data_IF_241706544002
#
_entry.id   IF_241706544002
#
_cell.length_a   1.000
_cell.length_b   1.000
_cell.length_c   1.000
_cell.angle_alpha   90.00
_cell.angle_beta   90.00
_cell.angle_gamma   90.00
#
_symmetry.space_group_name_H-M   'P 1'
#
loop_
_entity.id
_entity.type
_entity.pdbx_description
1 polymer ?
#
# COMPACT_ATOMS: atom_id res chain seq x y z
N UNK A 1 14.78 -6.28 -11.03
CA UNK A 1 15.26 -4.89 -10.07
C UNK A 1 16.26 -3.61 -10.65
N UNK A 2 17.63 -4.58 -11.25
CA UNK A 2 18.47 -3.99 -11.97
C UNK A 2 18.09 -3.09 -12.97
N UNK A 3 17.20 -3.05 -13.75
CA UNK A 3 16.83 -2.32 -14.89
C UNK A 3 16.22 -1.37 -14.26
N UNK A 4 15.53 -1.27 -13.15
CA UNK A 4 14.73 -0.46 -12.34
C UNK A 4 15.36 0.56 -11.77
N UNK A 5 16.14 0.00 -11.38
CA UNK A 5 17.73 1.12 -10.87
C UNK A 5 17.92 1.75 -11.54
N UNK A 6 18.60 1.13 -12.73
CA UNK A 6 19.53 1.95 -13.71
C UNK A 6 18.96 2.84 -14.58
N UNK A 7 17.50 2.83 -14.80
CA UNK A 7 16.42 3.59 -15.48
C UNK A 7 16.21 4.90 -14.34
N UNK A 8 15.67 4.76 -13.49
CA UNK A 8 15.36 5.29 -12.15
C UNK A 8 16.67 6.77 -12.23
N UNK A 9 17.80 5.92 -12.15
CA UNK A 9 19.37 7.29 -11.89
C UNK A 9 19.19 7.92 -13.06
N UNK A 10 19.00 7.25 -14.43
CA UNK A 10 18.85 8.11 -15.68
C UNK A 10 18.06 9.31 -15.78
N UNK A 11 16.60 8.76 -14.95
CA UNK A 11 15.17 9.61 -15.08
C UNK A 11 16.02 10.52 -13.97
N UNK A 12 16.59 10.61 -12.86
CA UNK A 12 16.72 10.96 -11.71
C UNK A 12 17.94 12.22 -12.15
N UNK A 13 18.60 11.63 -13.11
CA UNK A 13 19.72 12.68 -13.89
C UNK A 13 19.68 13.38 -14.93
N UNK A 14 18.72 13.49 -15.23
CA UNK A 14 17.94 13.76 -16.91
C UNK A 14 17.16 14.88 -16.84
N UNK A 15 15.77 14.49 -15.54
CA UNK A 15 14.74 14.73 -15.54
C UNK A 15 14.53 15.69 -14.12
N UNK A 16 15.54 15.63 -13.28
CA UNK A 16 15.46 15.79 -11.87
C UNK A 16 13.96 14.98 -10.87
N UNK A 17 13.77 14.17 -11.46
CA UNK A 17 12.89 13.46 -11.06
C UNK A 17 12.78 13.55 -9.18
N UNK A 18 11.06 13.54 -8.80
CA UNK A 18 10.89 14.07 -7.25
C UNK A 18 10.28 13.14 -6.67
N UNK A 19 10.07 12.24 -7.28
CA UNK A 19 9.31 10.86 -6.97
C UNK A 19 9.37 9.72 -7.68
N UNK A 20 9.37 8.71 -7.24
CA UNK A 20 8.98 7.23 -7.96
C UNK A 20 8.23 6.45 -7.55
N UNK A 21 7.17 6.11 -8.40
CA UNK A 21 5.97 5.31 -8.05
C UNK A 21 6.20 4.17 -9.25
N UNK A 22 6.06 2.83 -8.44
CA UNK A 22 6.28 1.17 -8.81
C UNK A 22 5.14 0.49 -8.43
N UNK A 23 3.79 0.19 -9.68
CA UNK A 23 2.52 -0.61 -10.22
C UNK A 23 3.33 -1.05 -10.99
N UNK A 24 3.34 -2.73 -10.07
CA UNK A 24 3.38 -3.05 -9.11
C UNK A 24 4.25 -3.75 -8.55
N UNK A 25 5.12 -4.08 -7.27
CA UNK A 25 5.89 -4.82 -6.90
C UNK A 25 6.14 -6.51 -7.05
N UNK A 26 4.92 -7.22 -7.21
CA UNK A 26 4.92 -8.52 -8.02
C UNK A 26 5.71 -8.56 -9.12
N UNK A 27 5.40 -7.95 -9.94
CA UNK A 27 5.64 -7.47 -11.26
C UNK A 27 7.36 -7.57 -11.56
N UNK A 28 8.32 -7.49 -10.46
CA UNK A 28 9.57 -7.40 -10.38
C UNK A 28 9.91 -8.59 -9.92
N UNK A 29 10.85 -8.98 -10.99
CA UNK A 29 11.94 -9.71 -10.63
C UNK A 29 13.71 -9.87 -9.84
N UNK A 30 13.99 -10.64 -9.37
CA UNK A 30 15.36 -10.55 -8.70
C UNK A 30 16.35 -11.42 -9.55
N UNK A 31 17.56 -10.95 -9.70
CA UNK A 31 18.31 -12.19 -10.85
C UNK A 31 19.00 -12.49 -9.86
N UNK A 32 19.15 -12.68 -8.58
CA UNK A 32 19.53 -13.97 -7.78
C UNK A 32 19.14 -15.41 -8.29
N UNK A 33 19.80 -16.27 -8.21
CA UNK A 33 19.86 -17.74 -8.34
C UNK A 33 18.66 -18.03 -7.08
N UNK A 34 18.96 -18.16 -6.09
CA UNK A 34 18.45 -18.09 -4.93
C UNK A 34 16.71 -17.73 -4.60
N UNK A 35 16.25 -16.38 -5.47
CA UNK A 35 15.23 -15.83 -5.50
C UNK A 35 14.06 -16.67 -6.53
N UNK A 36 14.71 -17.75 -7.23
CA UNK A 36 14.41 -18.23 -8.29
C UNK A 36 12.99 -19.83 -7.57
N UNK A 37 13.76 -20.01 -6.51
CA UNK A 37 13.32 -21.28 -6.25
C UNK A 37 12.26 -20.62 -4.59
N UNK A 38 12.00 -19.75 -4.17
CA UNK A 38 11.94 -19.10 -2.83
C UNK A 38 11.23 -17.46 -3.31
N UNK A 39 10.01 -17.23 -3.45
CA UNK A 39 9.24 -15.89 -3.78
C UNK A 39 9.81 -14.99 -2.52
N UNK A 40 9.70 -15.59 -1.04
CA UNK A 40 9.77 -14.61 -0.01
C UNK A 40 11.23 -14.23 0.09
N UNK A 41 12.10 -14.91 -0.40
CA UNK A 41 13.42 -14.58 -0.83
C UNK A 41 13.74 -13.43 -1.77
N UNK A 42 13.20 -13.72 -2.75
CA UNK A 42 13.54 -12.67 -4.29
C UNK A 42 12.41 -11.10 -3.39
N UNK A 43 11.13 -11.37 -3.14
CA UNK A 43 10.60 -10.10 -2.41
C UNK A 43 11.39 -9.17 -1.64
N UNK A 44 12.07 -10.43 -0.64
CA UNK A 44 13.42 -9.46 0.85
C UNK A 44 14.26 -8.90 -0.37
N UNK A 45 15.07 -9.80 -1.23
CA UNK A 45 15.83 -8.67 -2.19
C UNK A 45 15.31 -7.36 -2.89
N UNK A 46 14.16 -7.48 -3.56
CA UNK A 46 13.32 -6.35 -4.36
C UNK A 46 13.12 -5.04 -2.91
N UNK A 47 12.49 -5.68 -1.99
CA UNK A 47 12.44 -4.65 -0.81
C UNK A 47 13.64 -3.82 -0.34
N UNK A 48 14.72 -4.59 -0.24
CA UNK A 48 15.76 -4.33 0.41
C UNK A 48 16.73 -3.35 -0.69
N UNK A 49 16.69 -3.89 -2.01
CA UNK A 49 17.06 -2.57 -3.35
C UNK A 49 16.48 -1.84 -3.70
N UNK A 50 14.93 -1.57 -3.21
CA UNK A 50 13.88 -0.51 -3.66
C UNK A 50 14.44 0.47 -2.30
N UNK A 51 14.52 0.23 -0.86
CA UNK A 51 15.05 0.70 0.03
C UNK A 51 16.41 1.30 -0.41
N UNK A 52 17.76 0.65 -0.74
CA UNK A 52 18.53 1.52 -1.21
C UNK A 52 18.77 2.15 -2.27
N UNK A 53 18.23 1.90 -3.51
CA UNK A 53 17.64 3.22 -4.76
C UNK A 53 17.14 4.40 -3.62
N UNK A 54 15.79 4.54 -2.87
CA UNK A 54 15.87 5.35 -2.49
C UNK A 54 16.43 6.32 -1.42
N UNK A 55 17.42 5.21 -0.75
CA UNK A 55 18.24 6.21 -0.01
C UNK A 55 19.45 6.83 -0.90
N UNK A 56 19.48 6.06 -1.71
CA UNK A 56 20.70 6.48 -3.26
C UNK A 56 20.20 7.83 -3.84
N UNK A 57 18.95 7.80 -4.18
CA UNK A 57 18.65 9.03 -5.19
C UNK A 57 18.52 9.77 -4.36
N UNK A 58 18.14 10.29 -2.69
CA UNK A 58 17.56 10.77 -1.74
C UNK A 58 15.72 11.35 -1.77
N UNK A 59 15.47 10.49 -2.80
CA UNK A 59 13.66 10.66 -3.08
C UNK A 59 13.20 9.69 -2.53
N UNK A 60 11.41 9.85 -2.42
CA UNK A 60 10.50 8.89 -1.91
C UNK A 60 10.10 7.76 -2.98
N UNK A 61 10.30 6.48 -3.11
CA UNK A 61 9.66 5.85 -3.96
C UNK A 61 7.76 4.97 -3.12
N UNK A 62 7.56 5.17 -3.35
CA UNK A 62 5.69 4.31 -3.55
C UNK A 62 5.98 3.30 -4.15
N UNK A 63 5.52 2.12 -3.46
CA UNK A 63 5.58 0.74 -3.93
C UNK A 63 4.12 0.26 -4.43
N UNK A 64 3.34 -0.03 -4.95
CA UNK A 64 2.06 -0.45 -4.74
C UNK A 64 2.44 -1.91 -4.71
N UNK A 65 1.04 -2.89 -3.71
CA UNK A 65 1.84 -4.23 -3.57
C UNK A 65 0.34 -4.80 -3.19
N UNK A 66 0.34 -6.01 -3.67
CA UNK A 66 -1.01 -6.62 -3.91
C UNK A 66 -1.00 -7.13 -2.05
N UNK A 67 -2.21 -7.19 -1.62
CA UNK A 67 -2.18 -7.69 0.01
C UNK A 67 -2.68 -9.58 -0.54
N UNK A 68 -2.52 -10.31 0.46
CA UNK A 68 -2.98 -11.96 0.04
C UNK A 68 -4.36 -12.02 0.51
N UNK A 69 -5.14 -13.05 -0.03
CA UNK A 69 -6.50 -13.21 0.61
C UNK A 69 -6.89 -13.61 1.25
N UNK A 70 -6.48 -13.10 2.56
CA UNK A 70 -6.42 -13.53 4.34
C UNK A 70 -7.58 -12.82 4.50
N UNK A 71 -7.68 -11.50 4.15
CA UNK A 71 -9.06 -10.48 4.77
C UNK A 71 -9.93 -10.98 4.48
N UNK A 72 -9.98 -11.46 3.29
CA UNK A 72 -11.52 -12.22 2.60
C UNK A 72 -12.15 -13.53 3.77
N UNK A 73 -11.63 -14.31 4.60
CA UNK A 73 -11.76 -15.43 5.04
C UNK A 73 -11.96 -14.96 6.24
N UNK A 74 -12.16 -13.82 6.92
CA UNK A 74 -12.03 -12.97 8.28
C UNK A 74 -13.48 -12.84 8.39
N UNK A 75 -13.93 -13.35 9.87
CA UNK A 75 -14.82 -12.73 10.30
C UNK A 75 -15.55 -11.89 11.04
N UNK A 76 -17.05 -11.14 11.07
CA UNK A 76 -17.63 -10.46 12.59
C UNK A 76 -16.88 -8.73 11.65
N UNK A 77 -16.67 -7.78 13.01
CA UNK A 77 -15.97 -6.43 12.34
C UNK A 77 -14.71 -6.76 12.11
N UNK A 78 -14.26 -7.18 11.99
CA UNK A 78 -12.56 -7.47 11.18
C UNK A 78 -12.51 -8.27 9.70
N UNK A 79 -14.11 -8.54 9.22
CA UNK A 79 -14.40 -8.60 7.66
C UNK A 79 -13.72 -8.16 6.52
N UNK A 80 -12.86 -8.42 6.15
CA UNK A 80 -11.95 -7.56 4.92
C UNK A 80 -11.31 -6.53 5.23
N UNK A 81 -10.87 -5.87 6.59
CA UNK A 81 -9.82 -5.18 7.41
C UNK A 81 -8.72 -5.47 7.21
N UNK A 82 -7.72 -4.75 6.01
CA UNK A 82 -6.26 -5.38 5.82
C UNK A 82 -5.47 -4.92 7.14
N UNK A 83 -4.67 -5.97 7.70
CA UNK A 83 -3.89 -5.88 8.33
C UNK A 83 -2.23 -5.85 7.26
N UNK A 84 -1.02 -5.29 8.46
CA UNK A 84 0.18 -5.79 8.25
C UNK A 84 0.44 -6.95 8.28
N UNK A 85 0.41 -8.13 9.35
CA UNK A 85 0.34 -9.49 8.17
C UNK A 85 -0.20 -10.34 7.17
N UNK A 86 -1.29 -8.93 6.36
CA UNK A 86 -1.54 -10.02 5.02
C UNK A 86 -0.62 -9.46 4.11
N UNK A 87 0.64 -8.80 4.61
CA UNK A 87 1.88 -8.51 3.94
C UNK A 87 2.89 -9.71 3.81
N UNK A 88 2.05 -10.78 4.19
CA UNK A 88 2.59 -12.12 4.78
C UNK A 88 3.77 -12.77 4.03
N UNK A 89 3.48 -12.66 2.58
CA UNK A 89 4.90 -13.15 2.31
C UNK A 89 5.59 -12.24 1.43
N UNK A 90 5.68 -10.74 2.32
CA UNK A 90 6.52 -9.42 2.31
C UNK A 90 6.94 -9.53 3.91
N UNK A 91 7.00 -9.99 4.88
CA UNK A 91 7.19 -9.24 5.88
C UNK A 91 8.99 -8.83 5.84
N UNK A 92 9.85 -8.53 4.92
CA UNK A 92 10.64 -8.20 4.67
C UNK A 92 9.98 -6.29 4.50
N UNK A 93 9.03 -6.15 3.43
CA UNK A 93 8.66 -4.94 2.80
C UNK A 93 8.01 -4.38 4.08
N UNK A 94 7.56 -4.92 5.02
CA UNK A 94 7.15 -4.65 6.56
C UNK A 94 8.29 -3.69 7.21
N UNK A 95 9.75 -4.40 7.06
CA UNK A 95 10.86 -3.97 7.62
C UNK A 95 11.01 -2.85 7.04
N UNK A 96 11.50 -2.92 5.75
CA UNK A 96 11.88 -1.81 5.30
C UNK A 96 11.27 -0.61 4.27
N UNK A 97 10.17 -0.21 4.74
CA UNK A 97 8.73 0.13 4.44
C UNK A 97 9.30 1.16 5.67
N UNK A 98 9.03 2.70 5.30
CA UNK A 98 9.18 3.63 6.29
C UNK A 98 7.85 4.08 6.48
N UNK A 99 6.82 3.86 5.96
CA UNK A 99 5.41 3.99 5.95
C UNK A 99 4.72 3.02 5.11
N UNK A 100 3.32 2.40 5.82
CA UNK A 100 2.69 0.99 5.38
C UNK A 100 1.44 1.47 5.40
N UNK A 101 0.85 1.99 3.93
CA UNK A 101 -0.83 2.57 3.80
C UNK A 101 -1.60 1.12 3.20
N UNK A 102 -2.69 0.77 4.18
CA UNK A 102 -3.71 -0.07 3.89
C UNK A 102 -4.95 0.19 3.14
N UNK A 103 -5.16 0.24 1.64
CA UNK A 103 -6.78 0.93 1.16
C UNK A 103 -7.83 -0.15 1.22
N UNK A 104 -8.47 -0.01 2.30
CA UNK A 104 -9.86 -0.61 2.61
C UNK A 104 -10.99 -0.31 2.40
N UNK A 105 -12.08 -0.64 1.65
CA UNK A 105 -13.26 -0.54 1.36
C UNK A 105 -14.50 -1.56 1.48
N UNK A 106 -14.84 -1.34 3.00
CA UNK A 106 -15.89 -2.01 3.55
C UNK A 106 -16.62 -2.78 2.57
N UNK A 107 -17.30 -2.15 1.71
CA UNK A 107 -19.20 -2.34 0.77
C UNK A 107 -18.50 -3.83 0.22
N UNK A 108 -17.47 -4.11 0.07
CA UNK A 108 -16.69 -5.40 -1.00
C UNK A 108 -16.57 -6.11 -0.34
N UNK A 109 -16.76 -6.43 1.15
CA UNK A 109 -16.47 -7.62 2.14
C UNK A 109 -18.29 -7.91 2.42
N UNK A 110 -19.26 -6.87 2.38
CA UNK A 110 -20.78 -7.14 2.92
C UNK A 110 -21.24 -7.98 1.94
N UNK A 111 -22.11 -9.19 2.59
CA UNK A 111 -22.90 -9.51 1.87
C UNK A 111 -24.58 -9.08 1.85
N UNK A 112 -24.67 -8.63 2.49
CA UNK A 112 -25.74 -7.75 2.39
C UNK A 112 -26.29 -6.91 1.77
N UNK A 113 -26.81 -6.32 0.69
CA UNK A 113 -27.52 -5.39 0.07
C UNK A 113 -27.16 -3.76 0.68
N UNK A 114 -28.42 -4.25 1.76
CA UNK A 114 -28.42 -2.61 2.25
C UNK A 114 -27.16 -1.93 3.24
N UNK A 115 -26.74 -3.03 3.84
CA UNK A 115 -25.55 -2.25 4.76
C UNK A 115 -24.33 -1.91 3.34
N UNK A 116 -24.37 -2.56 2.35
CA UNK A 116 -23.43 -2.00 1.09
C UNK A 116 -23.62 -0.71 0.43
N UNK A 117 -24.85 -0.72 0.25
CA UNK A 117 -25.50 0.61 -0.04
C UNK A 117 -25.23 1.73 0.78
N UNK A 118 -25.24 1.47 2.11
CA UNK A 118 -25.09 2.36 3.59
C UNK A 118 -23.12 2.70 3.28
N UNK A 119 -22.79 1.74 2.87
CA UNK A 119 -21.29 2.33 2.96
C UNK A 119 -20.62 2.46 1.49
N UNK A 120 -21.30 2.80 0.52
CA UNK A 120 -20.97 2.89 -0.75
C UNK A 120 -20.27 3.86 -1.01
N UNK A 121 -19.03 4.34 -1.53
CA UNK A 121 -18.06 5.57 -1.67
C UNK A 121 -17.45 5.80 -0.37
N UNK A 122 -17.96 5.04 0.79
CA UNK A 122 -16.79 5.31 1.58
C UNK A 122 -15.37 3.86 1.65
N UNK A 123 -14.21 4.84 2.16
CA UNK A 123 -12.58 4.11 1.87
C UNK A 123 -12.29 4.82 3.26
N UNK A 124 -11.03 3.62 3.54
CA UNK A 124 -10.55 3.61 4.69
C UNK A 124 -8.71 4.29 4.43
N UNK A 125 -7.91 4.62 4.03
CA UNK A 125 -6.28 4.25 4.04
C UNK A 125 -5.99 4.41 5.58
N UNK A 126 -5.37 2.88 6.05
CA UNK A 126 -4.89 2.99 7.16
C UNK A 126 -3.53 2.41 7.24
N UNK A 127 -3.00 4.01 7.82
CA UNK A 127 -1.49 4.01 8.10
C UNK A 127 -1.04 2.76 9.13
N UNK A 128 -0.94 1.73 8.96
CA UNK A 128 -0.52 0.40 9.22
C UNK A 128 1.27 0.52 10.22
N UNK A 129 1.92 1.18 9.65
CA UNK A 129 3.01 1.28 10.16
C UNK A 129 3.22 2.85 9.51
N UNK A 130 4.52 3.35 10.52
CA UNK A 130 5.08 4.71 10.29
C UNK A 130 5.76 4.76 11.18
N UNK A 131 7.17 5.76 10.60
CA UNK A 131 8.49 5.56 11.67
C UNK A 131 8.41 6.77 12.18
N UNK A 132 8.21 7.65 11.98
CA UNK A 132 8.46 8.94 11.70
C UNK A 132 6.96 9.58 12.37
N UNK A 133 5.94 9.16 12.99
CA UNK A 133 4.42 9.50 12.78
C UNK A 133 3.70 8.07 13.77
N UNK A 134 2.20 9.09 14.11
CA UNK A 134 1.14 7.93 14.18
C UNK A 134 0.85 7.53 13.08
N UNK A 135 0.22 6.11 13.44
CA UNK A 135 -0.67 5.09 12.72
C UNK A 135 -1.91 5.75 12.92
N UNK A 136 -2.71 5.06 12.34
CA UNK A 136 -4.37 5.53 12.63
C UNK A 136 -5.04 5.07 10.99
N UNK A 137 -6.19 5.28 10.82
CA UNK A 137 -6.99 5.80 9.81
C UNK A 137 -7.63 6.99 9.16
N UNK A 138 -7.00 7.25 7.55
CA UNK A 138 -7.81 8.36 7.23
C UNK A 138 -8.78 8.34 6.21
N UNK A 139 -10.40 8.84 6.65
CA UNK A 139 -10.99 8.09 6.21
C UNK A 139 -11.08 9.23 4.84
N UNK A 140 -11.57 8.23 3.33
CA UNK A 140 -11.78 8.46 1.98
C UNK A 140 -12.82 8.84 1.37
N UNK A 141 -13.22 8.79 0.36
CA UNK A 141 -14.31 9.29 -0.56
C UNK A 141 -13.89 8.57 -1.81
N UNK A 142 -14.10 7.23 -2.29
CA UNK A 142 -14.37 6.54 -3.37
C UNK A 142 -15.21 6.76 -4.50
N UNK A 143 -14.61 7.45 -5.29
CA UNK A 143 -15.65 7.77 -6.69
C UNK A 143 -15.43 7.02 -7.55
N UNK A 144 -16.62 6.23 -7.66
CA UNK A 144 -16.37 4.52 -8.21
C UNK A 144 -16.18 5.07 -10.03
N UNK A 145 -17.11 5.56 -10.11
CA UNK A 145 -17.49 6.42 -11.87
C UNK A 145 -16.37 6.66 -12.53
N UNK A 146 -14.97 7.50 -11.76
CA UNK A 146 -13.64 7.40 -11.98
C UNK A 146 -12.63 7.20 -11.61
N UNK A 147 -12.68 6.63 -10.64
CA UNK A 147 -11.71 5.55 -10.02
C UNK A 147 -10.80 6.66 -9.34
N UNK A 148 -11.29 7.09 -8.17
CA UNK A 148 -10.79 8.16 -7.40
C UNK A 148 -11.23 8.31 -5.98
N UNK A 149 -9.85 8.66 -5.28
CA UNK A 149 -10.01 8.74 -3.74
C UNK A 149 -9.94 10.66 -3.78
N UNK A 150 -10.43 10.59 -2.66
CA UNK A 150 -11.14 12.21 -2.41
C UNK A 150 -10.90 11.97 -0.57
N UNK A 151 -10.69 13.37 -0.02
CA UNK A 151 -10.44 13.69 1.15
C UNK A 151 -12.37 13.42 1.85
N UNK A 152 -12.41 12.75 2.72
CA UNK A 152 -13.67 12.92 3.40
C UNK A 152 -14.02 13.68 4.43
N UNK A 153 -14.78 15.02 4.00
CA UNK A 153 -15.25 16.03 4.97
C UNK A 153 -15.60 15.58 6.52
N UNK A 154 -14.73 15.84 7.52
CA UNK A 154 -15.48 15.47 8.57
C UNK A 154 -16.57 16.74 8.82
N UNK A 155 -17.60 16.31 9.59
CA UNK A 155 -18.87 16.67 9.66
C UNK A 155 -18.69 16.96 11.24
N UNK A 156 -17.72 18.24 11.41
CA UNK A 156 -17.74 18.66 12.85
C UNK A 156 -19.05 18.66 13.36
N UNK A 157 -19.63 17.77 14.33
CA UNK A 157 -20.57 18.08 15.34
C UNK A 157 -20.49 19.35 16.17
N UNK A 158 -21.43 19.90 15.91
CA UNK A 158 -21.54 21.49 16.47
C UNK A 158 -21.28 20.94 18.14
N UNK A 159 -21.04 21.79 18.76
CA UNK A 159 -21.15 21.33 20.08
C UNK A 159 -22.59 21.58 20.55
N UNK A 160 -23.72 20.69 21.02
CA UNK A 160 -24.72 20.79 21.55
C UNK A 160 -24.77 22.21 22.72
N UNK A 161 -25.28 23.05 22.64
CA UNK A 161 -25.06 24.42 23.37
C UNK A 161 -26.15 23.41 24.96
#
# INVERSE_FOLDING_TARGET
ILELRARARRLKDRHDVSLVIIDYLQLLRSPSRWGLDNRQVEVAEISAGIKALAKELSIPIVVLAQLNRNPEARTGDSKGKPRLSDLRESGSIEQDADLVGLLWREEYYLDDDEERKELEGKAELVIAKQRNGPVGAVPLTSLKSITRFEDRAFEREEPSR
#
